data_IF_257101977737
#
_entry.id   IF_257101977737
#
_cell.length_a   1.000
_cell.length_b   1.000
_cell.length_c   1.000
_cell.angle_alpha   90.00
_cell.angle_beta   90.00
_cell.angle_gamma   90.00
#
_symmetry.space_group_name_H-M   'P 1'
#
loop_
_entity.id
_entity.type
_entity.pdbx_description
1 polymer ?
#
# COMPACT_ATOMS: atom_id res chain seq x y z
N UNK A 1 43.02 -44.07 -93.28
CA UNK A 1 44.70 -43.43 -93.18
C UNK A 1 44.22 -43.15 -91.88
N UNK A 2 45.84 -43.66 -91.54
CA UNK A 2 46.25 -42.46 -91.21
C UNK A 2 46.34 -41.19 -90.78
N UNK A 3 47.65 -40.29 -90.31
CA UNK A 3 48.28 -40.71 -88.88
C UNK A 3 48.51 -39.89 -87.60
N UNK A 4 49.31 -40.32 -86.99
CA UNK A 4 50.50 -40.09 -86.22
C UNK A 4 50.04 -38.72 -84.95
N UNK A 5 51.01 -38.09 -84.09
CA UNK A 5 52.04 -38.76 -83.87
C UNK A 5 52.61 -38.14 -82.49
N UNK A 6 53.53 -38.67 -81.07
CA UNK A 6 54.50 -38.44 -80.42
C UNK A 6 53.98 -37.45 -79.56
N UNK A 7 54.41 -37.05 -78.12
CA UNK A 7 55.65 -38.07 -77.95
C UNK A 7 55.82 -37.51 -76.61
N UNK A 8 56.40 -38.23 -75.64
CA UNK A 8 57.48 -37.75 -74.53
C UNK A 8 56.82 -38.04 -72.85
N UNK A 9 57.87 -38.81 -71.96
CA UNK A 9 57.46 -39.07 -70.65
C UNK A 9 57.55 -38.16 -69.38
N UNK A 10 56.61 -37.71 -68.59
CA UNK A 10 57.48 -38.06 -66.93
C UNK A 10 56.17 -37.74 -66.06
N UNK A 11 56.18 -38.17 -65.08
CA UNK A 11 55.59 -38.07 -63.32
C UNK A 11 54.63 -37.00 -63.12
N UNK A 12 53.58 -37.47 -62.89
CA UNK A 12 52.94 -37.44 -61.29
C UNK A 12 51.77 -36.04 -61.10
N UNK A 13 50.58 -37.33 -60.75
CA UNK A 13 49.22 -36.38 -59.62
C UNK A 13 48.38 -36.16 -60.35
N UNK A 14 47.58 -36.09 -59.86
CA UNK A 14 45.66 -35.60 -59.82
C UNK A 14 45.33 -35.06 -60.61
N UNK A 15 43.63 -34.42 -60.62
CA UNK A 15 42.90 -34.85 -59.33
C UNK A 15 41.39 -35.18 -59.70
N UNK A 16 40.60 -35.81 -59.17
CA UNK A 16 39.08 -35.99 -58.79
C UNK A 16 38.31 -35.06 -60.26
N UNK A 17 37.08 -36.07 -60.29
CA UNK A 17 35.88 -35.70 -59.88
C UNK A 17 34.69 -37.03 -60.55
N UNK A 18 33.41 -36.87 -60.12
CA UNK A 18 32.80 -36.18 -58.83
C UNK A 18 31.90 -37.84 -58.69
N UNK A 19 31.08 -38.53 -57.57
CA UNK A 19 29.76 -38.65 -57.27
C UNK A 19 28.87 -38.62 -55.82
N UNK A 20 27.55 -38.09 -56.40
CA UNK A 20 27.11 -37.61 -55.01
C UNK A 20 26.13 -38.90 -54.37
N UNK A 21 26.23 -39.17 -53.23
CA UNK A 21 26.04 -39.74 -52.29
C UNK A 21 24.96 -38.59 -51.03
N UNK A 22 23.88 -39.38 -51.06
CA UNK A 22 22.89 -38.79 -49.92
C UNK A 22 22.90 -38.24 -48.43
N UNK A 23 22.60 -37.44 -48.21
CA UNK A 23 22.80 -36.76 -46.59
C UNK A 23 21.87 -37.30 -45.83
N UNK A 24 22.63 -38.17 -44.93
CA UNK A 24 21.79 -38.26 -43.50
C UNK A 24 23.03 -37.92 -42.46
N UNK A 25 22.25 -36.99 -41.55
CA UNK A 25 23.13 -35.84 -40.73
C UNK A 25 23.24 -37.09 -39.48
N UNK A 26 24.35 -36.35 -38.58
CA UNK A 26 25.09 -37.43 -37.45
C UNK A 26 23.87 -37.68 -36.74
N UNK A 27 22.78 -38.40 -36.45
CA UNK A 27 21.46 -39.40 -35.28
C UNK A 27 22.91 -39.71 -34.11
N UNK A 28 22.72 -39.15 -33.32
CA UNK A 28 23.08 -39.93 -31.93
C UNK A 28 22.44 -39.36 -30.73
N UNK A 29 22.06 -40.27 -29.41
CA UNK A 29 21.23 -40.12 -28.96
C UNK A 29 22.16 -38.84 -27.90
N UNK A 30 21.74 -38.28 -26.79
CA UNK A 30 21.72 -36.91 -25.99
C UNK A 30 23.18 -37.74 -25.06
N UNK A 31 22.69 -39.07 -24.59
CA UNK A 31 23.67 -39.85 -23.69
C UNK A 31 24.76 -40.18 -24.72
N UNK A 32 24.57 -40.48 -26.14
CA UNK A 32 26.08 -40.97 -26.81
C UNK A 32 26.86 -39.40 -26.89
N UNK A 33 26.53 -38.32 -26.90
CA UNK A 33 27.00 -36.78 -26.87
C UNK A 33 27.72 -36.44 -25.82
N UNK A 34 26.80 -37.21 -24.50
CA UNK A 34 27.25 -36.53 -23.29
C UNK A 34 28.50 -37.77 -22.84
N UNK A 35 28.52 -38.78 -23.47
CA UNK A 35 30.24 -39.92 -23.00
C UNK A 35 30.83 -39.57 -24.63
N UNK A 36 30.70 -38.86 -25.43
CA UNK A 36 31.46 -38.40 -26.74
C UNK A 36 32.53 -38.47 -26.23
N UNK A 37 33.75 -38.86 -26.51
CA UNK A 37 35.33 -38.42 -25.85
C UNK A 37 36.10 -37.11 -26.04
N UNK A 38 35.58 -36.56 -25.01
CA UNK A 38 35.89 -34.80 -24.96
C UNK A 38 37.34 -34.72 -25.94
N UNK A 39 37.45 -33.67 -26.66
CA UNK A 39 38.60 -33.34 -27.20
C UNK A 39 39.50 -32.17 -26.17
N UNK A 40 38.89 -31.87 -25.07
CA UNK A 40 39.46 -30.90 -24.20
C UNK A 40 40.94 -31.77 -23.46
N UNK A 41 42.07 -30.89 -24.01
CA UNK A 41 43.69 -31.54 -23.44
C UNK A 41 43.87 -31.43 -21.48
N UNK A 42 44.87 -32.11 -21.43
CA UNK A 42 44.58 -32.01 -19.97
C UNK A 42 44.99 -30.70 -19.59
N UNK A 43 45.69 -30.02 -20.43
CA UNK A 43 46.10 -28.33 -20.16
C UNK A 43 44.78 -27.77 -20.04
N UNK A 44 43.20 -28.02 -20.99
CA UNK A 44 42.63 -26.92 -21.08
C UNK A 44 41.41 -27.80 -19.65
N UNK A 45 41.42 -28.75 -19.15
CA UNK A 45 41.16 -29.72 -18.20
C UNK A 45 41.71 -28.46 -16.99
N UNK A 46 42.53 -28.70 -17.03
CA UNK A 46 43.48 -27.98 -15.63
C UNK A 46 43.07 -26.45 -15.59
N UNK A 47 42.68 -25.67 -17.05
CA UNK A 47 42.55 -24.45 -16.92
C UNK A 47 41.08 -24.04 -16.56
N UNK A 48 40.12 -25.11 -16.91
CA UNK A 48 38.33 -24.72 -16.25
C UNK A 48 38.86 -25.33 -14.94
N UNK A 49 39.21 -26.07 -14.40
CA UNK A 49 39.52 -26.21 -13.21
C UNK A 49 40.14 -25.05 -12.43
N UNK A 50 40.91 -24.48 -12.72
CA UNK A 50 41.50 -23.32 -12.30
C UNK A 50 40.62 -22.16 -12.35
N UNK A 51 39.86 -21.85 -13.15
CA UNK A 51 38.58 -20.73 -13.58
C UNK A 51 37.41 -20.91 -12.84
N UNK A 52 37.09 -22.06 -12.38
CA UNK A 52 35.99 -22.91 -11.37
C UNK A 52 36.04 -22.69 -9.98
N UNK A 53 38.00 -23.02 -9.69
CA UNK A 53 38.81 -23.65 -8.22
C UNK A 53 38.23 -21.42 -7.61
N UNK A 54 38.81 -20.84 -8.60
CA UNK A 54 39.05 -18.94 -8.37
C UNK A 54 37.71 -18.79 -8.51
N UNK A 55 36.69 -18.87 -9.60
CA UNK A 55 35.23 -18.25 -9.33
C UNK A 55 34.19 -18.91 -7.87
N UNK A 56 34.58 -20.40 -7.56
CA UNK A 56 33.96 -20.84 -6.45
C UNK A 56 34.97 -19.98 -4.89
N UNK A 57 35.80 -19.79 -4.93
CA UNK A 57 37.00 -19.29 -4.03
C UNK A 57 36.77 -17.60 -3.74
N UNK A 58 36.01 -17.23 -5.34
CA UNK A 58 35.64 -15.70 -4.75
C UNK A 58 34.42 -15.68 -4.35
N UNK A 59 33.49 -16.80 -5.03
CA UNK A 59 32.22 -16.74 -3.91
C UNK A 59 32.01 -16.60 -2.85
N UNK A 60 32.85 -17.91 -2.39
CA UNK A 60 32.95 -18.43 -0.80
C UNK A 60 33.38 -17.24 0.09
N UNK A 61 34.52 -16.40 -0.87
CA UNK A 61 35.15 -15.68 0.18
C UNK A 61 33.85 -14.03 -0.16
N UNK A 62 32.62 -14.18 -0.95
CA UNK A 62 31.91 -13.14 -0.69
C UNK A 62 30.64 -13.34 0.46
N UNK A 63 30.16 -14.69 0.18
CA UNK A 63 29.80 -15.67 2.00
C UNK A 63 29.96 -15.01 2.88
N UNK A 64 31.43 -15.71 2.87
CA UNK A 64 31.90 -15.37 4.16
C UNK A 64 32.01 -13.85 4.55
N UNK A 65 32.64 -13.11 3.57
CA UNK A 65 32.54 -11.21 3.91
C UNK A 65 31.19 -11.11 4.53
N UNK A 66 30.04 -11.32 3.74
CA UNK A 66 28.63 -11.04 4.08
C UNK A 66 28.43 -11.65 5.75
N UNK A 67 28.81 -12.90 5.75
CA UNK A 67 28.46 -13.95 7.42
C UNK A 67 29.61 -12.97 8.36
N UNK A 68 30.69 -12.39 8.13
CA UNK A 68 31.93 -12.22 9.12
C UNK A 68 31.41 -10.73 9.19
N UNK A 69 30.45 -9.77 8.59
CA UNK A 69 30.52 -8.59 8.69
C UNK A 69 29.35 -8.50 10.27
N UNK A 70 28.42 -9.16 10.48
CA UNK A 70 27.51 -9.31 11.17
C UNK A 70 28.34 -9.51 12.58
N UNK A 71 29.38 -9.38 12.85
CA UNK A 71 29.93 -9.69 14.39
C UNK A 71 30.50 -8.31 15.12
N UNK A 72 30.72 -7.69 13.55
CA UNK A 72 31.74 -6.57 14.06
C UNK A 72 30.97 -4.99 14.26
N UNK A 73 31.18 -4.65 16.00
CA UNK A 73 30.08 -3.47 16.21
C UNK A 73 30.41 -2.43 15.62
N UNK A 74 28.94 -1.51 15.84
CA UNK A 74 28.99 -0.14 15.16
C UNK A 74 29.94 0.64 14.53
N UNK A 75 29.43 0.56 13.20
CA UNK A 75 29.22 1.37 12.24
C UNK A 75 27.66 2.19 12.09
N UNK A 76 27.25 3.37 11.90
CA UNK A 76 26.23 4.02 10.95
C UNK A 76 25.81 3.27 9.84
N UNK A 77 25.44 2.44 9.49
CA UNK A 77 25.47 1.98 7.54
C UNK A 77 24.81 2.89 6.97
N UNK A 78 24.60 3.62 6.07
CA UNK A 78 24.10 4.11 4.96
C UNK A 78 22.95 3.41 4.97
N UNK A 79 21.66 3.60 4.79
CA UNK A 79 20.83 3.30 4.77
C UNK A 79 20.40 2.67 3.08
N UNK A 80 20.31 1.21 2.86
CA UNK A 80 20.47 0.87 1.56
C UNK A 80 18.88 1.48 0.69
N UNK A 81 17.97 1.60 1.63
CA UNK A 81 16.63 1.86 0.73
C UNK A 81 16.23 3.21 1.91
N UNK A 82 15.50 3.79 1.28
CA UNK A 82 14.78 5.48 1.60
C UNK A 82 14.08 4.67 2.92
N UNK A 83 13.67 3.63 2.73
CA UNK A 83 12.52 3.21 3.54
C UNK A 83 13.35 2.58 5.45
N UNK A 84 14.39 2.33 4.68
CA UNK A 84 15.24 2.13 6.09
C UNK A 84 15.72 3.31 7.38
N UNK A 85 15.40 4.42 6.72
CA UNK A 85 15.48 5.80 7.16
C UNK A 85 13.95 5.89 8.28
N UNK A 86 13.48 5.01 8.43
CA UNK A 86 12.04 5.23 8.89
C UNK A 86 12.12 4.55 10.60
N UNK A 87 12.11 5.48 11.55
CA UNK A 87 12.65 4.94 12.88
C UNK A 87 11.24 4.56 13.39
N UNK A 88 10.84 3.23 13.41
CA UNK A 88 9.56 2.56 14.37
C UNK A 88 9.68 2.88 15.72
N UNK A 89 8.32 3.72 16.83
CA UNK A 89 8.63 3.72 18.07
C UNK A 89 8.02 2.64 18.29
N UNK A 90 8.90 1.54 19.12
CA UNK A 90 8.93 0.31 20.30
C UNK A 90 7.89 0.73 20.76
N UNK A 91 7.63 1.55 21.50
CA UNK A 91 6.98 1.66 22.77
C UNK A 91 5.15 1.65 21.97
N UNK A 92 4.95 1.90 20.62
CA UNK A 92 3.95 2.47 20.24
C UNK A 92 3.01 0.76 19.45
N UNK A 93 4.39 -0.21 19.37
CA UNK A 93 3.66 -1.46 19.25
C UNK A 93 2.93 -2.52 20.09
N UNK A 94 2.72 -1.55 21.31
CA UNK A 94 1.68 -2.06 22.31
C UNK A 94 0.17 -1.53 21.85
N UNK A 95 -0.07 -0.53 20.82
CA UNK A 95 -1.07 -0.44 20.88
C UNK A 95 -1.63 -1.63 19.93
N UNK A 96 -3.51 -1.87 20.12
CA UNK A 96 -3.83 -3.13 19.47
C UNK A 96 -5.70 -2.46 19.24
N UNK A 97 -5.53 -1.15 19.33
CA UNK A 97 -6.97 -0.40 18.86
C UNK A 97 -6.82 0.71 18.32
N UNK A 98 -7.19 0.21 16.69
CA UNK A 98 -7.51 1.90 16.02
C UNK A 98 -9.15 2.24 16.48
N UNK A 99 -8.67 3.32 16.73
CA UNK A 99 -9.68 4.59 16.89
C UNK A 99 -9.71 5.28 15.85
N UNK A 100 -10.57 5.89 14.75
CA UNK A 100 -10.86 6.41 13.47
C UNK A 100 -11.90 7.17 13.69
N UNK A 101 -11.38 8.69 13.56
CA UNK A 101 -12.50 10.01 13.34
C UNK A 101 -12.53 9.89 11.80
N UNK A 102 -13.59 9.90 10.75
CA UNK A 102 -13.79 10.16 9.84
C UNK A 102 -14.04 11.95 9.03
N UNK A 103 -12.70 12.60 8.35
CA UNK A 103 -12.47 13.66 8.07
C UNK A 103 -13.99 13.64 6.59
N UNK A 104 -14.89 14.93 7.36
CA UNK A 104 -16.18 15.38 6.40
C UNK A 104 -15.84 16.84 5.51
N UNK A 105 -15.15 17.44 6.27
CA UNK A 105 -14.58 19.12 5.94
C UNK A 105 -13.30 19.44 6.54
N UNK A 106 -12.78 20.72 6.26
CA UNK A 106 -11.68 21.14 6.84
C UNK A 106 -11.65 22.66 7.71
N UNK A 107 -10.90 22.54 8.73
CA UNK A 107 -11.37 23.87 9.76
C UNK A 107 -10.21 24.54 8.93
N UNK A 108 -10.08 25.85 9.27
CA UNK A 108 -9.08 26.94 8.20
C UNK A 108 -8.26 27.26 9.29
N UNK A 109 -8.14 27.34 10.52
CA UNK A 109 -6.76 27.09 11.72
C UNK A 109 -7.36 28.53 12.25
N UNK A 110 -8.71 28.25 12.44
CA UNK A 110 -9.17 29.98 12.92
C UNK A 110 -8.98 30.25 14.64
N UNK A 111 -9.80 30.62 15.25
CA UNK A 111 -9.94 30.60 16.74
C UNK A 111 -11.02 29.47 17.13
N UNK A 112 -10.18 28.02 18.32
CA UNK A 112 -11.10 26.96 18.32
C UNK A 112 -12.50 27.28 19.13
N UNK A 113 -12.81 28.42 19.42
CA UNK A 113 -14.06 28.78 20.04
C UNK A 113 -14.91 28.78 19.16
N UNK A 114 -14.87 29.43 18.04
CA UNK A 114 -15.45 29.32 17.03
C UNK A 114 -15.48 28.71 16.06
N UNK A 115 -15.21 27.23 16.38
CA UNK A 115 -15.54 26.19 15.75
C UNK A 115 -17.16 25.48 15.40
N UNK A 116 -17.76 26.38 15.75
CA UNK A 116 -19.36 25.92 15.48
C UNK A 116 -19.65 26.79 13.96
N UNK A 117 -19.08 27.67 13.81
CA UNK A 117 -19.12 29.14 12.59
C UNK A 117 -18.99 28.56 10.86
N UNK A 118 -19.51 28.17 9.90
CA UNK A 118 -19.64 27.89 9.27
C UNK A 118 -18.58 28.40 8.41
N UNK A 119 -18.33 29.99 8.78
CA UNK A 119 -16.90 30.67 8.61
C UNK A 119 -15.32 30.23 8.42
N UNK A 120 -15.32 29.34 9.73
CA UNK A 120 -13.85 28.64 9.88
C UNK A 120 -13.88 27.41 8.96
N UNK A 121 -14.97 26.86 8.13
CA UNK A 121 -14.66 25.68 7.83
C UNK A 121 -14.49 26.09 6.22
N UNK A 122 -13.45 25.08 5.39
CA UNK A 122 -14.09 24.58 3.88
C UNK A 122 -15.42 23.77 3.55
N UNK A 123 -16.39 24.07 3.65
CA UNK A 123 -17.90 23.21 3.37
C UNK A 123 -17.82 22.79 2.19
N UNK A 124 -18.20 21.60 1.92
CA UNK A 124 -19.24 21.52 0.71
C UNK A 124 -20.73 22.25 0.51
N UNK A 125 -21.37 22.58 -0.47
CA UNK A 125 -22.50 23.34 -1.08
C UNK A 125 -23.55 22.75 -0.35
N UNK A 126 -23.46 21.62 -0.25
CA UNK A 126 -24.58 20.60 0.50
C UNK A 126 -23.98 20.43 2.18
N UNK A 127 -23.41 20.96 2.71
CA UNK A 127 -23.17 20.74 4.07
C UNK A 127 -23.00 22.26 4.83
N UNK A 128 -22.82 23.66 4.19
CA UNK A 128 -23.06 24.94 4.44
C UNK A 128 -25.02 25.08 4.67
N UNK A 129 -24.82 25.74 6.24
CA UNK A 129 -26.13 26.40 6.75
C UNK A 129 -26.55 25.37 7.42
N UNK A 130 -26.67 24.20 7.72
CA UNK A 130 -26.74 22.81 8.42
C UNK A 130 -26.30 22.49 9.78
N UNK A 131 -25.49 23.40 10.87
CA UNK A 131 -24.68 22.89 11.32
C UNK A 131 -23.71 21.75 11.70
N UNK A 132 -23.36 21.70 10.76
CA UNK A 132 -22.66 20.53 10.66
C UNK A 132 -20.85 20.61 11.18
N UNK A 133 -20.53 21.82 11.05
CA UNK A 133 -19.54 22.37 12.09
C UNK A 133 -19.56 21.76 13.22
N UNK A 134 -20.76 22.29 14.04
CA UNK A 134 -20.74 21.64 15.45
C UNK A 134 -20.49 19.49 15.41
N UNK A 135 -21.01 19.31 14.59
CA UNK A 135 -21.41 17.97 14.37
C UNK A 135 -19.44 17.19 14.01
N UNK A 136 -19.06 18.15 13.42
CA UNK A 136 -17.56 17.61 13.23
C UNK A 136 -16.48 17.93 14.35
N UNK A 137 -16.71 18.75 15.39
CA UNK A 137 -16.15 18.96 16.36
C UNK A 137 -16.58 18.09 17.23
N UNK A 138 -17.90 17.26 17.51
CA UNK A 138 -18.12 16.54 18.17
C UNK A 138 -18.06 14.96 17.94
N UNK A 139 -17.53 14.56 16.76
CA UNK A 139 -16.84 13.73 16.10
C UNK A 139 -14.91 13.77 16.73
N UNK A 140 -14.66 14.92 16.31
CA UNK A 140 -12.85 14.91 17.53
C UNK A 140 -13.17 14.64 18.62
N UNK A 141 -14.05 15.46 19.80
CA UNK A 141 -14.41 15.52 20.49
C UNK A 141 -14.65 13.58 21.39
N UNK A 142 -15.61 13.10 20.33
CA UNK A 142 -15.45 12.00 21.01
C UNK A 142 -14.64 10.80 20.36
N UNK A 143 -13.58 11.35 19.21
CA UNK A 143 -12.58 10.34 19.06
C UNK A 143 -11.61 9.98 20.67
N UNK A 144 -11.09 11.87 20.86
CA UNK A 144 -10.14 12.06 21.85
C UNK A 144 -10.84 11.67 23.15
N UNK A 145 -12.41 11.99 23.23
CA UNK A 145 -12.68 11.39 24.61
C UNK A 145 -12.32 9.33 24.89
N UNK A 146 -12.54 8.61 23.45
CA UNK A 146 -12.42 7.14 23.28
C UNK A 146 -10.80 6.67 23.16
N UNK A 147 -9.82 7.52 23.15
CA UNK A 147 -8.34 7.78 23.07
C UNK A 147 -7.95 8.02 24.38
N UNK A 148 -8.49 8.54 25.23
CA UNK A 148 -8.23 8.80 26.28
C UNK A 148 -8.68 7.65 27.67
N UNK A 149 -9.95 7.13 27.30
CA UNK A 149 -9.97 6.03 28.02
C UNK A 149 -9.38 5.07 27.80
N UNK A 150 -8.90 4.89 26.28
CA UNK A 150 -8.26 3.84 26.38
C UNK A 150 -6.42 3.69 26.49
N UNK A 151 -5.71 2.95 27.08
CA UNK A 151 -4.39 3.38 26.90
C UNK A 151 -3.51 2.68 26.16
N UNK A 152 -4.19 1.22 25.38
CA UNK A 152 -4.20 0.14 23.94
C UNK A 152 -4.15 1.05 23.00
N UNK A 153 -5.11 2.10 22.61
CA UNK A 153 -5.72 2.76 21.58
C UNK A 153 -4.46 3.47 20.64
N UNK A 154 -4.62 3.50 19.11
CA UNK A 154 -4.11 4.98 18.17
C UNK A 154 -5.42 5.22 18.14
N UNK A 155 -5.30 7.01 18.08
CA UNK A 155 -6.18 7.76 17.17
C UNK A 155 -5.51 8.28 16.22
N UNK A 156 -6.38 7.46 14.73
CA UNK A 156 -6.04 8.25 13.39
C UNK A 156 -7.26 9.06 13.20
N UNK A 157 -7.01 10.47 12.75
CA UNK A 157 -7.50 11.40 12.08
C UNK A 157 -8.02 10.88 10.67
N UNK A 158 -8.76 10.95 9.82
CA UNK A 158 -8.46 10.40 8.49
C UNK A 158 -9.27 11.03 7.12
N UNK A 159 -8.77 11.68 6.56
CA UNK A 159 -9.23 12.33 5.43
C UNK A 159 -8.06 13.85 4.43
N UNK A 160 -7.90 13.42 3.52
CA UNK A 160 -6.69 14.22 2.72
C UNK A 160 -7.34 15.60 2.08
N UNK A 161 -6.69 16.23 1.02
CA UNK A 161 -6.94 17.41 0.85
C UNK A 161 -7.81 17.20 -0.12
N UNK A 162 -9.42 16.96 0.03
CA UNK A 162 -10.71 16.55 -0.35
C UNK A 162 -11.21 18.12 -1.43
N UNK A 163 -10.63 19.36 -0.90
CA UNK A 163 -11.45 20.60 -1.27
C UNK A 163 -10.11 21.43 -1.66
N UNK A 164 -10.29 22.72 -2.48
CA UNK A 164 -9.69 23.93 -2.10
C UNK A 164 -10.22 25.09 -1.66
N UNK A 165 -9.69 26.23 -1.45
CA UNK A 165 -8.57 26.65 -1.56
C UNK A 165 -7.24 26.43 -0.55
N UNK A 166 -7.89 25.29 0.00
CA UNK A 166 -6.89 25.07 1.30
C UNK A 166 -5.85 24.33 0.60
N UNK A 167 -4.35 24.44 1.78
CA UNK A 167 -3.26 23.32 1.47
C UNK A 167 -3.93 22.01 2.47
N UNK A 168 -4.18 22.50 3.33
CA UNK A 168 -4.45 21.51 4.63
C UNK A 168 -5.64 19.88 4.09
N UNK A 169 -5.36 19.10 5.11
CA UNK A 169 -6.14 17.94 5.05
C UNK A 169 -7.42 18.07 5.69
N UNK A 170 -8.01 17.30 6.18
CA UNK A 170 -9.45 17.25 6.59
C UNK A 170 -8.41 16.35 8.16
N UNK A 171 -7.71 15.64 8.16
CA UNK A 171 -6.80 14.74 8.90
C UNK A 171 -5.61 15.60 9.95
N UNK A 172 -5.38 16.79 9.18
CA UNK A 172 -4.18 17.63 9.81
C UNK A 172 -5.15 18.77 10.71
N UNK A 173 -6.63 19.32 9.96
CA UNK A 173 -7.08 20.26 10.63
C UNK A 173 -8.16 19.50 11.86
N UNK A 174 -8.40 18.05 11.84
CA UNK A 174 -9.27 17.45 13.07
C UNK A 174 -8.41 17.64 14.17
N UNK A 175 -7.19 16.89 13.92
CA UNK A 175 -5.79 16.74 15.22
C UNK A 175 -5.49 18.23 15.70
N UNK A 176 -5.54 19.53 14.46
CA UNK A 176 -4.93 20.99 14.98
C UNK A 176 -6.09 21.27 15.99
N UNK A 177 -7.31 21.18 15.46
CA UNK A 177 -8.56 21.54 16.62
C UNK A 177 -8.70 20.77 17.79
N UNK A 178 -8.34 19.56 17.69
CA UNK A 178 -8.22 18.90 19.02
C UNK A 178 -6.93 18.93 19.92
N UNK A 179 -6.03 19.46 19.29
CA UNK A 179 -4.89 19.82 19.75
C UNK A 179 -5.31 21.49 20.90
N UNK A 180 -5.60 22.43 19.82
CA UNK A 180 -6.12 23.70 20.01
C UNK A 180 -7.22 23.58 21.27
N UNK A 181 -8.44 23.21 21.01
CA UNK A 181 -9.56 23.04 21.78
C UNK A 181 -9.05 22.45 23.05
N UNK A 182 -8.05 21.95 23.36
CA UNK A 182 -7.77 20.87 25.07
C UNK A 182 -8.17 20.18 24.42
N UNK A 183 -9.02 18.97 24.04
CA UNK A 183 -9.34 17.88 23.82
C UNK A 183 -8.36 16.81 23.71
N UNK A 184 -7.14 16.96 23.52
CA UNK A 184 -6.22 16.34 23.45
C UNK A 184 -4.93 17.07 24.43
N UNK A 185 -4.52 15.82 25.41
CA UNK A 185 -3.63 16.43 25.99
C UNK A 185 -2.38 16.76 25.35
N UNK A 186 -2.23 18.60 25.97
CA UNK A 186 -0.64 19.63 25.17
C UNK A 186 0.07 19.91 26.20
N UNK A 187 1.19 19.81 26.68
CA UNK A 187 2.30 20.61 27.70
C UNK A 187 2.71 21.65 26.19
N UNK A 188 3.77 22.78 26.90
CA UNK A 188 4.88 23.04 26.01
C UNK A 188 5.71 22.66 25.54
N UNK A 189 6.00 21.36 26.32
CA UNK A 189 7.13 20.10 25.88
C UNK A 189 6.41 18.96 25.29
N UNK A 190 5.43 18.76 25.01
CA UNK A 190 4.92 17.37 25.04
C UNK A 190 3.21 17.19 24.56
N UNK A 191 2.97 16.59 22.87
CA UNK A 191 2.03 16.57 22.57
C UNK A 191 1.56 15.03 22.80
N UNK A 192 0.16 14.82 22.73
CA UNK A 192 -0.26 13.68 22.61
C UNK A 192 0.13 12.73 21.72
N UNK A 193 0.96 11.66 22.61
CA UNK A 193 1.63 10.52 21.38
C UNK A 193 0.97 9.59 20.76
N UNK A 194 -0.32 9.48 21.08
CA UNK A 194 -1.49 8.41 20.73
C UNK A 194 -2.64 9.10 19.64
N UNK A 195 -2.27 9.75 19.00
CA UNK A 195 -2.79 10.70 18.05
C UNK A 195 -1.94 10.98 16.64
N UNK A 196 -2.28 10.90 15.26
CA UNK A 196 -1.62 10.79 14.08
C UNK A 196 -2.62 11.01 13.26
N UNK A 197 -2.45 11.60 11.91
CA UNK A 197 -3.13 11.36 10.68
C UNK A 197 -3.38 10.71 9.66
N UNK A 198 -4.08 10.82 8.88
CA UNK A 198 -4.23 10.10 7.54
C UNK A 198 -4.52 10.64 6.08
N UNK A 199 -3.57 11.18 5.89
CA UNK A 199 -3.62 12.58 4.72
C UNK A 199 -4.25 12.39 3.23
N UNK A 200 -4.46 10.90 2.83
CA UNK A 200 -4.48 10.36 1.71
C UNK A 200 -6.16 10.27 1.16
N UNK A 201 -7.05 9.57 2.63
CA UNK A 201 -8.30 9.34 2.02
C UNK A 201 -9.18 10.22 1.54
N UNK A 202 -9.87 9.84 0.26
CA UNK A 202 -11.18 11.04 -0.36
C UNK A 202 -12.27 10.52 -0.44
N UNK A 203 -12.39 9.37 0.58
CA UNK A 203 -14.12 8.66 0.55
C UNK A 203 -13.79 7.63 1.88
N UNK A 204 -14.77 7.30 2.11
CA UNK A 204 -15.34 6.67 3.45
C UNK A 204 -14.66 5.35 3.66
N UNK A 205 -14.82 4.57 2.64
CA UNK A 205 -13.78 3.14 1.83
C UNK A 205 -12.33 3.63 2.36
N UNK A 206 -11.78 4.49 1.47
CA UNK A 206 -10.20 5.08 2.41
C UNK A 206 -10.05 5.32 3.35
N UNK A 207 -11.00 6.13 4.31
CA UNK A 207 -10.76 6.18 5.61
C UNK A 207 -10.46 4.95 6.39
N UNK A 208 -11.14 4.00 6.03
CA UNK A 208 -10.81 2.67 6.84
C UNK A 208 -9.63 2.27 6.52
N UNK A 209 -9.49 1.82 5.14
CA UNK A 209 -8.36 0.76 4.89
C UNK A 209 -6.76 1.48 4.80
N UNK A 210 -7.17 3.02 4.52
CA UNK A 210 -5.77 4.17 4.94
C UNK A 210 -5.55 3.61 6.30
N UNK A 211 -7.13 4.15 7.28
CA UNK A 211 -6.40 4.25 8.57
C UNK A 211 -5.64 2.79 9.09
N UNK A 212 -5.88 1.77 8.62
CA UNK A 212 -5.11 0.48 9.05
C UNK A 212 -3.70 0.12 8.35
N UNK A 213 -3.74 0.76 7.31
CA UNK A 213 -2.66 0.60 6.54
C UNK A 213 -1.56 1.92 7.36
N UNK A 214 -2.15 3.45 7.88
CA UNK A 214 -1.24 4.18 9.10
C UNK A 214 -0.92 3.40 10.34
N UNK A 215 -1.93 2.89 11.02
CA UNK A 215 -2.15 2.19 12.03
C UNK A 215 -0.75 1.27 12.61
N UNK A 216 -0.81 0.43 10.76
CA UNK A 216 0.46 -0.36 10.58
C UNK A 216 2.04 0.11 10.59
N UNK A 217 1.75 1.38 9.87
CA UNK A 217 3.08 2.45 9.58
C UNK A 217 3.25 2.97 10.60
N UNK A 218 2.53 3.27 11.61
CA UNK A 218 2.75 3.86 12.92
C UNK A 218 3.53 2.74 13.83
N UNK A 219 2.72 1.82 14.30
CA UNK A 219 2.98 0.75 15.60
C UNK A 219 4.01 -0.32 14.92
N UNK A 220 4.04 -0.35 13.37
CA UNK A 220 4.65 -1.77 13.28
C UNK A 220 3.67 -3.06 12.91
N UNK A 221 2.48 -3.22 13.53
CA UNK A 221 1.89 -4.35 13.27
C UNK A 221 -0.06 -3.67 12.92
N UNK A 222 -0.55 -3.97 12.24
CA UNK A 222 -2.11 -4.17 12.37
C UNK A 222 -3.20 -4.25 13.37
N UNK A 223 -4.06 -3.70 13.76
CA UNK A 223 -4.64 -3.29 15.01
C UNK A 223 -5.48 -5.28 15.17
N UNK A 224 -6.15 -5.28 16.38
CA UNK A 224 -6.82 -6.12 16.19
C UNK A 224 -8.38 -5.87 16.76
N UNK A 225 -8.65 -4.42 16.72
CA UNK A 225 -9.89 -3.77 16.66
C UNK A 225 -9.82 -2.43 15.92
N UNK A 226 -11.13 -2.01 15.63
CA UNK A 226 -11.34 -0.80 15.02
C UNK A 226 -12.41 -0.32 15.47
N UNK A 227 -12.35 1.13 16.18
CA UNK A 227 -13.79 1.84 16.39
C UNK A 227 -13.95 2.97 15.30
N UNK A 228 -15.39 3.22 14.57
CA UNK A 228 -15.03 4.29 13.89
C UNK A 228 -15.52 5.61 14.08
N UNK A 229 -15.90 6.44 14.35
CA UNK A 229 -16.15 7.40 15.13
C UNK A 229 -17.14 8.75 13.58
N UNK A 230 -18.08 8.75 13.74
CA UNK A 230 -18.75 9.76 12.68
C UNK A 230 -20.08 10.16 13.13
N UNK A 231 -21.00 10.46 11.53
CA UNK A 231 -22.12 10.53 11.70
C UNK A 231 -22.88 9.29 11.93
N UNK A 232 -23.93 9.06 12.81
CA UNK A 232 -24.84 7.86 12.71
C UNK A 232 -25.35 6.72 11.36
N UNK A 233 -25.69 8.44 10.58
CA UNK A 233 -26.41 7.96 9.17
C UNK A 233 -25.66 7.28 8.31
N UNK A 234 -24.12 6.94 8.68
CA UNK A 234 -23.22 6.33 7.82
C UNK A 234 -22.78 5.00 8.43
N UNK A 235 -23.38 4.61 9.52
CA UNK A 235 -22.95 3.45 10.44
C UNK A 235 -22.98 2.03 9.51
N UNK A 236 -24.16 1.83 8.90
CA UNK A 236 -24.32 0.86 8.09
C UNK A 236 -23.75 0.44 7.07
N UNK A 237 -23.28 1.60 6.19
CA UNK A 237 -22.02 1.68 4.91
C UNK A 237 -20.82 1.03 5.48
N UNK A 238 -20.45 1.50 6.64
CA UNK A 238 -19.05 1.01 7.58
C UNK A 238 -19.31 -0.29 8.12
N UNK A 239 -20.31 -0.58 8.51
CA UNK A 239 -20.51 -2.11 9.01
C UNK A 239 -20.95 -3.05 8.13
N UNK A 240 -21.67 -2.77 6.80
CA UNK A 240 -22.37 -3.85 6.19
C UNK A 240 -21.57 -3.99 5.04
N UNK A 241 -20.38 -2.93 4.37
CA UNK A 241 -19.98 -2.65 3.12
C UNK A 241 -18.67 -2.41 3.54
N UNK A 242 -18.27 -1.48 4.08
CA UNK A 242 -16.63 -1.56 4.20
C UNK A 242 -15.83 -2.68 5.13
N UNK A 243 -16.61 -2.86 6.01
CA UNK A 243 -15.78 -3.87 6.89
C UNK A 243 -15.53 -4.89 6.06
N UNK A 244 -17.04 -5.44 5.59
CA UNK A 244 -17.21 -6.60 4.94
C UNK A 244 -16.11 -6.76 3.03
N UNK A 245 -15.87 -5.27 2.85
CA UNK A 245 -15.41 -5.39 1.94
C UNK A 245 -13.53 -5.88 1.64
N UNK A 246 -13.22 -5.10 3.18
CA UNK A 246 -11.72 -5.76 3.52
C UNK A 246 -11.73 -7.06 4.55
N UNK A 247 -13.26 -7.70 4.70
CA UNK A 247 -13.09 -9.15 5.27
C UNK A 247 -12.96 -8.89 6.93
N UNK A 248 -12.72 -7.60 7.42
CA UNK A 248 -12.93 -7.32 8.86
C UNK A 248 -13.79 -7.95 9.97
N UNK A 249 -13.21 -9.15 11.01
CA UNK A 249 -13.70 -9.60 11.83
C UNK A 249 -15.40 -8.44 12.63
N UNK A 250 -16.43 -9.32 12.50
CA UNK A 250 -17.42 -8.20 12.85
C UNK A 250 -17.18 -8.23 14.50
N UNK A 251 -16.60 -9.24 15.12
CA UNK A 251 -16.56 -9.08 16.59
C UNK A 251 -15.07 -8.19 16.83
N UNK A 252 -14.63 -7.29 16.39
CA UNK A 252 -13.51 -6.49 16.30
C UNK A 252 -14.26 -5.26 15.19
N UNK A 253 -15.08 -5.15 14.97
CA UNK A 253 -15.14 -3.61 14.28
C UNK A 253 -16.18 -3.09 15.47
N UNK A 254 -16.05 -1.41 16.15
CA UNK A 254 -17.40 -0.88 16.37
C UNK A 254 -17.84 0.72 15.58
N UNK A 255 -18.96 0.96 15.30
CA UNK A 255 -19.40 2.47 15.01
C UNK A 255 -20.10 3.16 16.43
N UNK A 256 -19.03 4.25 16.39
CA UNK A 256 -19.79 5.13 16.99
C UNK A 256 -20.24 6.28 16.77
N UNK A 257 -21.63 6.32 16.39
CA UNK A 257 -22.50 7.66 15.43
C UNK A 257 -22.95 8.70 16.95
N UNK A 258 -22.32 9.67 16.07
CA UNK A 258 -22.38 11.08 16.95
C UNK A 258 -23.34 11.88 16.29
N UNK A 259 -24.66 12.23 16.28
CA UNK A 259 -25.44 13.60 15.72
C UNK A 259 -25.73 14.40 16.80
N UNK A 260 -26.06 15.98 16.03
CA UNK A 260 -25.90 16.55 16.86
C UNK A 260 -27.11 17.51 15.94
N UNK A 261 -27.82 17.17 14.60
CA UNK A 261 -28.60 17.80 14.05
C UNK A 261 -29.83 17.61 14.24
N UNK A 262 -30.87 18.60 13.93
CA UNK A 262 -32.15 18.37 14.20
C UNK A 262 -32.59 17.24 13.34
N UNK A 263 -34.02 17.07 14.10
CA UNK A 263 -34.90 15.47 13.36
C UNK A 263 -34.66 15.83 11.39
N UNK A 264 -35.35 16.60 11.42
CA UNK A 264 -35.70 17.16 10.22
C UNK A 264 -34.41 17.11 9.08
N UNK A 265 -33.40 17.60 9.63
CA UNK A 265 -31.82 17.59 9.22
C UNK A 265 -31.44 15.96 8.93
N UNK A 266 -31.40 15.47 9.90
CA UNK A 266 -31.12 14.04 10.09
C UNK A 266 -32.30 13.03 9.08
N UNK A 267 -33.43 13.47 8.65
CA UNK A 267 -34.11 12.58 7.49
C UNK A 267 -33.44 12.95 6.12
N UNK A 268 -33.07 14.36 6.18
CA UNK A 268 -32.43 14.64 4.60
C UNK A 268 -31.36 14.18 4.61
N UNK A 269 -30.58 14.14 5.93
CA UNK A 269 -29.15 13.70 5.88
C UNK A 269 -28.97 11.94 5.44
N UNK A 270 -29.58 11.60 5.95
CA UNK A 270 -30.19 10.06 5.37
C UNK A 270 -30.57 9.36 4.19
N UNK A 271 -31.68 10.12 3.03
CA UNK A 271 -32.16 10.47 2.23
C UNK A 271 -30.50 10.51 1.50
N UNK A 272 -29.88 11.31 1.76
CA UNK A 272 -28.56 11.70 1.38
C UNK A 272 -27.48 10.92 0.94
N UNK A 273 -27.27 10.52 2.57
CA UNK A 273 -26.22 9.37 2.42
C UNK A 273 -26.57 7.90 1.64
N UNK A 274 -28.11 7.72 1.31
CA UNK A 274 -28.54 6.33 1.65
C UNK A 274 -28.19 6.16 -0.62
N UNK A 275 -28.61 7.61 -0.73
CA UNK A 275 -28.59 7.85 -2.67
C UNK A 275 -26.77 7.94 -2.66
N UNK A 276 -26.37 8.41 -1.86
CA UNK A 276 -24.87 8.86 -2.55
C UNK A 276 -23.94 8.13 -1.70
N UNK A 277 -24.65 7.45 -1.15
CA UNK A 277 -23.53 7.05 0.02
C UNK A 277 -23.49 5.36 0.12
N UNK A 278 -24.24 4.69 0.64
CA UNK A 278 -24.72 3.39 0.60
C UNK A 278 -25.15 2.67 -0.63
N UNK A 279 -25.92 3.12 -1.38
CA UNK A 279 -26.65 2.57 -2.57
C UNK A 279 -25.48 2.29 -3.73
N UNK A 280 -24.67 3.44 -3.97
CA UNK A 280 -23.13 3.59 -4.50
C UNK A 280 -21.96 2.45 -4.19
N UNK A 281 -21.88 2.19 -3.21
CA UNK A 281 -21.03 1.62 -2.46
C UNK A 281 -21.36 -0.20 -1.99
N UNK A 282 -22.82 -0.18 -2.49
CA UNK A 282 -23.68 -1.68 -2.43
C UNK A 282 -23.22 -2.44 -3.40
N UNK A 283 -23.34 -1.53 -4.59
CA UNK A 283 -22.74 -1.77 -6.40
C UNK A 283 -21.55 -1.74 -6.59
N UNK A 284 -20.48 -1.04 -5.69
CA UNK A 284 -18.51 -1.45 -6.16
C UNK A 284 -18.60 -0.92 -4.67
N UNK A 285 -18.23 -2.03 -3.94
CA UNK A 285 -17.62 -2.53 -2.58
C UNK A 285 -16.19 -1.68 -2.30
N UNK A 286 -15.26 -1.58 -3.49
CA UNK A 286 -14.62 -0.92 -3.62
C UNK A 286 -14.15 0.64 -4.39
N UNK A 287 -15.05 1.21 -4.08
CA UNK A 287 -15.16 2.52 -5.12
C UNK A 287 -14.40 2.95 -6.45
N UNK A 288 -13.79 1.88 -6.90
CA UNK A 288 -13.22 2.10 -8.04
C UNK A 288 -13.87 2.41 -9.26
N UNK A 289 -15.17 2.22 -9.50
CA UNK A 289 -15.78 2.54 -10.68
C UNK A 289 -16.61 3.53 -11.11
N UNK A 290 -16.96 4.04 -11.98
CA UNK A 290 -18.17 5.04 -12.56
C UNK A 290 -17.87 6.03 -11.49
N UNK A 291 -19.44 6.61 -10.97
CA UNK A 291 -19.40 7.67 -10.27
C UNK A 291 -18.51 7.61 -8.66
N UNK A 292 -17.84 6.47 -8.48
CA UNK A 292 -17.02 6.43 -7.10
C UNK A 292 -15.68 6.91 -7.61
N UNK A 293 -15.03 6.64 -8.25
CA UNK A 293 -14.09 6.65 -9.19
C UNK A 293 -13.97 8.07 -9.47
N UNK A 294 -15.06 8.73 -10.04
CA UNK A 294 -15.28 9.89 -10.76
C UNK A 294 -15.23 10.94 -9.32
N UNK A 295 -16.11 10.53 -8.19
CA UNK A 295 -15.93 11.39 -6.80
C UNK A 295 -14.81 11.15 -6.15
N UNK A 296 -13.75 10.22 -6.44
CA UNK A 296 -12.55 10.40 -5.54
C UNK A 296 -11.43 11.31 -6.60
N UNK A 297 -12.04 11.23 -7.81
CA UNK A 297 -10.80 12.21 -8.79
C UNK A 297 -10.95 13.43 -8.90
N UNK A 298 -12.42 14.12 -8.76
CA UNK A 298 -12.82 15.03 -8.28
C UNK A 298 -12.35 16.22 -6.95
N UNK A 299 -12.18 14.78 -6.25
CA UNK A 299 -11.58 15.35 -4.36
C UNK A 299 -9.97 15.19 -4.20
N UNK A 300 -9.07 14.31 -5.57
CA UNK A 300 -7.81 14.73 -5.47
C UNK A 300 -7.50 15.79 -6.04
N UNK A 301 -7.97 17.39 -5.48
CA UNK A 301 -7.63 18.40 -5.97
C UNK A 301 -5.90 19.19 -5.91
N UNK A 302 -5.28 18.16 -5.18
CA UNK A 302 -3.34 18.65 -4.82
C UNK A 302 -2.74 17.15 -5.22
N UNK A 303 -3.41 16.44 -6.17
CA UNK A 303 -2.53 15.33 -7.20
C UNK A 303 -2.03 14.48 -6.10
N UNK A 304 -2.36 14.23 -4.80
CA UNK A 304 -1.28 13.74 -4.04
C UNK A 304 -2.17 11.75 -3.84
N UNK A 305 -0.91 10.73 -3.51
CA UNK A 305 -1.06 9.42 -3.47
C UNK A 305 -0.15 9.13 -2.59
N UNK A 306 -0.91 8.30 -1.74
CA UNK A 306 -0.46 7.74 -0.46
C UNK A 306 0.76 6.98 -0.63
N UNK A 307 1.37 6.52 0.73
CA UNK A 307 2.86 5.70 0.88
C UNK A 307 2.41 4.56 0.78
N UNK A 308 1.05 3.58 1.25
CA UNK A 308 1.32 2.09 1.35
C UNK A 308 1.86 1.31 0.82
N UNK A 309 1.48 1.73 -0.30
CA UNK A 309 2.54 -0.16 -1.08
C UNK A 309 3.54 0.05 -0.55
N UNK A 310 4.37 0.68 0.56
CA UNK A 310 5.87 0.97 0.29
C UNK A 310 6.00 0.36 2.40
N UNK A 311 4.63 1.09 2.78
CA UNK A 311 4.59 1.28 4.41
C UNK A 311 3.22 0.28 5.08
N UNK A 312 3.10 -0.59 4.07
CA UNK A 312 1.80 -1.30 4.42
C UNK A 312 1.49 -2.47 3.17
N UNK A 313 2.77 -2.99 2.78
CA UNK A 313 3.07 -3.79 1.49
C UNK A 313 2.04 -5.33 1.70
N UNK A 314 1.86 -5.51 2.79
CA UNK A 314 1.26 -6.64 2.73
C UNK A 314 -0.33 -6.18 2.59
N UNK A 315 -0.74 -5.24 2.20
CA UNK A 315 -2.25 -4.50 1.70
C UNK A 315 -2.00 -4.37 0.33
N UNK A 316 -0.74 -3.92 -0.18
CA UNK A 316 -0.58 -3.74 -2.03
C UNK A 316 -2.11 -4.36 -2.26
N UNK A 317 -2.18 -5.64 -2.77
CA UNK A 317 -3.08 -6.49 -3.45
C UNK A 317 -4.43 -5.96 -2.96
N UNK A 318 -4.66 -5.73 -2.07
CA UNK A 318 -6.11 -4.99 -1.81
C UNK A 318 -6.14 -3.58 -1.91
N UNK A 319 -5.50 -2.98 -2.23
CA UNK A 319 -5.43 -1.68 -2.21
C UNK A 319 -5.31 -1.42 -3.86
N UNK A 320 -4.72 -1.94 -4.41
CA UNK A 320 -5.23 -2.38 -5.89
C UNK A 320 -6.17 -2.75 -6.36
N UNK A 321 -7.37 -3.41 -5.03
CA UNK A 321 -8.19 -4.21 -6.18
C UNK A 321 -9.11 -3.88 -6.80
N UNK A 322 -9.60 -3.89 -7.32
CA UNK A 322 -10.84 -3.73 -8.64
C UNK A 322 -10.88 -4.67 -9.52
N UNK A 323 -12.02 -5.57 -8.62
CA UNK A 323 -12.65 -6.80 -9.18
C UNK A 323 -14.04 -6.46 -10.67
N UNK A 324 -13.70 -6.55 -12.08
CA UNK A 324 -15.07 -6.53 -12.76
C UNK A 324 -16.32 -6.80 -12.14
N UNK A 325 -16.48 -7.76 -11.59
CA UNK A 325 -17.64 -8.20 -10.36
C UNK A 325 -17.67 -7.23 -8.97
N UNK A 326 -17.97 -6.13 -9.34
CA UNK A 326 -17.92 -4.90 -8.51
C UNK A 326 -18.20 -5.67 -7.16
N UNK A 327 -19.03 -6.31 -6.68
CA UNK A 327 -19.34 -7.29 -5.36
C UNK A 327 -18.49 -8.35 -4.75
N UNK A 328 -17.38 -8.60 -5.66
CA UNK A 328 -16.77 -9.98 -5.70
C UNK A 328 -15.52 -9.69 -4.40
N UNK A 329 -15.74 -9.79 -3.40
CA UNK A 329 -14.83 -9.72 -1.96
C UNK A 329 -13.47 -10.69 -2.91
N UNK A 330 -12.07 -9.33 -2.18
CA UNK A 330 -11.11 -10.08 -2.44
C UNK A 330 -10.82 -11.00 -1.72
N UNK A 331 -10.15 -12.16 -2.72
CA UNK A 331 -9.76 -13.59 -2.44
C UNK A 331 -8.01 -13.55 -1.45
N UNK A 332 -7.77 -13.08 -1.67
CA UNK A 332 -5.91 -13.09 -1.64
C UNK A 332 -5.72 -12.89 0.12
N UNK A 333 -4.71 -12.86 0.45
CA UNK A 333 -4.25 -13.13 2.41
C UNK A 333 -4.46 -11.74 2.82
N UNK A 334 -4.75 -11.70 3.87
CA UNK A 334 -5.17 -10.74 4.85
C UNK A 334 -4.22 -10.68 5.72
N UNK A 335 -3.76 -9.28 6.57
CA UNK A 335 -3.31 -9.44 7.96
C UNK A 335 -4.00 -10.15 9.44
N UNK A 336 -5.22 -9.79 8.97
CA UNK A 336 -5.98 -10.65 10.19
C UNK A 336 -7.32 -11.12 9.82
N UNK A 337 -6.90 -12.11 8.42
CA UNK A 337 -7.20 -12.99 8.14
C UNK A 337 -6.52 -14.50 8.70
N UNK A 338 -6.49 -14.92 9.90
CA UNK A 338 -6.22 -15.83 10.71
C UNK A 338 -5.97 -17.31 9.07
N UNK A 339 -4.67 -17.73 9.28
CA UNK A 339 -4.25 -19.07 8.61
C UNK A 339 -5.10 -20.22 9.09
#
# INVERSE_FOLDING_TARGET
>A
MLPTYNSYSSFRRQPHSLARQSYMGPGGSLRDRLLARSRVTNLGLILIGCVFGLSLLSNLRYVYLLHGYESGGRIATTPELITDTVSYNHSESQFDHLIMVAGHAIWKGGDPAEHEKDSEWVLDVAQAGRGNPKAFYAHIAKGAELALADRNSLLVFSGGQTRKPTHLTEAQSYLSLALSSGLLPSTSTETFVRATTEDFALDSYQNLIFSVARFRERTGRYPDRITVVGFGIKKQRFEKLHARAIRWPVRSFSYVGVDVASQDDLEVAQDGEHKNGFIPYMHDLYGCHDFLAAKRRSRNTAARFHPYHSSAPELANLLDWCPPSRHQLFSGPLPWSRA
#
